data_IF_366049722992
#
_entry.id   IF_366049722992
#
_cell.length_a   1.000
_cell.length_b   1.000
_cell.length_c   1.000
_cell.angle_alpha   90.00
_cell.angle_beta   90.00
_cell.angle_gamma   90.00
#
_symmetry.space_group_name_H-M   'P 1'
#
loop_
_entity.id
_entity.type
_entity.pdbx_description
1 polymer ?
#
# COMPACT_ATOMS: atom_id res chain seq x y z
N UNK A 1 -10.11 -15.26 26.19
CA UNK A 1 -8.86 -15.21 25.41
C UNK A 1 -9.33 -15.33 24.00
N UNK A 2 -9.87 -16.29 23.73
CA UNK A 2 -9.73 -17.12 22.27
C UNK A 2 -11.23 -16.67 21.90
N UNK A 3 -12.08 -16.90 22.93
CA UNK A 3 -13.60 -16.44 22.32
C UNK A 3 -14.14 -15.09 22.27
N UNK A 4 -13.16 -14.14 22.81
CA UNK A 4 -13.55 -12.88 22.35
C UNK A 4 -12.64 -12.43 20.81
N UNK A 5 -11.79 -13.15 20.68
CA UNK A 5 -10.83 -13.41 19.69
C UNK A 5 -11.75 -13.45 18.14
N UNK A 6 -12.67 -14.89 18.29
CA UNK A 6 -12.96 -15.42 17.98
C UNK A 6 -14.71 -14.52 17.08
N UNK A 7 -15.03 -13.81 18.25
CA UNK A 7 -16.26 -13.20 18.63
C UNK A 7 -16.03 -11.97 17.50
N UNK A 8 -14.77 -11.18 17.64
CA UNK A 8 -14.20 -9.87 17.01
C UNK A 8 -13.89 -10.35 15.41
N UNK A 9 -13.12 -11.38 15.33
CA UNK A 9 -13.08 -12.22 13.87
C UNK A 9 -14.30 -12.52 13.20
N UNK A 10 -15.49 -12.96 13.90
CA UNK A 10 -16.59 -13.00 13.20
C UNK A 10 -18.02 -11.34 13.22
N UNK A 11 -17.54 -10.94 14.42
CA UNK A 11 -18.38 -9.63 13.61
C UNK A 11 -17.54 -8.81 12.71
N UNK A 12 -16.20 -8.72 12.41
CA UNK A 12 -15.82 -8.34 11.23
C UNK A 12 -16.05 -8.68 9.57
N UNK A 13 -16.12 -10.33 9.70
CA UNK A 13 -16.84 -11.27 8.83
C UNK A 13 -18.21 -10.39 8.57
N UNK A 14 -19.17 -10.32 9.86
CA UNK A 14 -20.22 -9.92 9.65
C UNK A 14 -20.81 -8.50 9.10
N UNK A 15 -19.85 -7.43 9.61
CA UNK A 15 -19.64 -6.07 9.35
C UNK A 15 -19.71 -6.29 7.93
N UNK A 16 -18.30 -6.85 6.88
CA UNK A 16 -17.66 -6.67 5.20
C UNK A 16 -18.86 -7.53 4.75
N UNK A 17 -19.70 -8.54 5.07
CA UNK A 17 -21.02 -9.44 4.55
C UNK A 17 -22.06 -8.14 4.37
N UNK A 18 -22.37 -6.66 5.85
CA UNK A 18 -23.11 -6.18 5.61
C UNK A 18 -22.87 -5.13 4.43
N UNK A 19 -21.64 -4.56 4.64
CA UNK A 19 -21.05 -3.41 4.04
C UNK A 19 -21.40 -3.84 2.10
N UNK A 20 -20.80 -4.76 1.81
CA UNK A 20 -20.26 -5.33 0.70
C UNK A 20 -21.71 -5.69 0.13
N UNK A 21 -23.09 -6.66 0.50
CA UNK A 21 -24.71 -6.51 0.21
C UNK A 21 -25.21 -5.27 0.38
N UNK A 22 -25.07 -3.91 1.25
CA UNK A 22 -25.59 -3.21 0.99
C UNK A 22 -25.08 -2.01 0.11
N UNK A 23 -23.70 -2.30 -0.08
CA UNK A 23 -23.16 -1.57 -1.14
C UNK A 23 -24.07 -1.84 -2.52
N UNK A 24 -24.18 -3.32 -2.65
CA UNK A 24 -25.00 -3.76 -4.45
C UNK A 24 -26.70 -3.33 -4.21
N UNK A 25 -26.97 -3.62 -2.91
CA UNK A 25 -28.52 -3.19 -2.67
C UNK A 25 -28.90 -1.43 -3.00
N UNK A 26 -28.06 -0.44 -2.15
CA UNK A 26 -28.07 0.37 -3.03
C UNK A 26 -28.13 1.09 -4.74
N UNK A 27 -26.62 -0.02 -5.52
CA UNK A 27 -26.69 0.39 -6.41
C UNK A 27 -27.69 -0.59 -7.04
N UNK A 28 -28.67 -1.72 -6.75
CA UNK A 28 -30.05 -2.18 -7.25
C UNK A 28 -31.02 -0.87 -6.82
N UNK A 29 -31.58 -0.42 -6.02
CA UNK A 29 -32.40 0.58 -5.55
C UNK A 29 -32.30 1.74 -6.23
N UNK A 30 -30.91 2.17 -6.68
CA UNK A 30 -30.93 3.31 -7.48
C UNK A 30 -31.35 3.21 -9.08
N UNK A 31 -31.05 1.84 -9.71
CA UNK A 31 -31.69 1.68 -11.25
C UNK A 31 -33.21 1.32 -10.82
N UNK A 32 -33.26 0.75 -9.80
CA UNK A 32 -34.86 0.47 -9.71
C UNK A 32 -36.04 1.80 -9.72
N UNK A 33 -35.38 2.76 -8.55
CA UNK A 33 -36.11 3.96 -8.69
C UNK A 33 -36.31 4.52 -10.36
N UNK A 34 -34.85 4.94 -10.55
CA UNK A 34 -34.55 6.08 -11.32
C UNK A 34 -35.36 5.53 -12.93
N UNK A 35 -35.00 4.30 -12.79
CA UNK A 35 -35.97 3.49 -14.51
C UNK A 35 -37.20 2.76 -14.22
N UNK A 36 -37.55 3.80 -12.91
CA UNK A 36 -39.47 3.10 -12.45
C UNK A 36 -39.80 1.33 -12.85
N UNK A 37 -38.66 0.68 -12.90
CA UNK A 37 -39.00 -0.58 -12.40
C UNK A 37 -40.37 -1.52 -12.07
N UNK A 38 -41.46 -1.78 -12.30
CA UNK A 38 -42.69 -1.68 -11.93
C UNK A 38 -42.63 -3.48 -11.83
N UNK A 39 -42.13 -4.09 -13.08
CA UNK A 39 -42.62 -5.35 -12.77
C UNK A 39 -41.85 -6.06 -11.91
N UNK A 40 -42.52 -7.34 -11.07
CA UNK A 40 -42.22 -8.11 -9.74
C UNK A 40 -40.78 -8.69 -10.80
N UNK A 41 -41.08 -9.65 -12.13
CA UNK A 41 -39.57 -10.83 -12.38
C UNK A 41 -38.97 -9.65 -12.78
N UNK A 42 -38.34 -8.26 -13.18
CA UNK A 42 -37.42 -7.55 -13.76
C UNK A 42 -36.77 -7.21 -12.30
N UNK A 43 -37.11 -6.69 -11.17
CA UNK A 43 -36.84 -5.93 -10.14
C UNK A 43 -36.46 -7.51 -9.22
N UNK A 44 -36.68 -8.99 -9.13
CA UNK A 44 -36.00 -10.27 -8.54
C UNK A 44 -34.88 -10.63 -9.46
N UNK A 45 -34.99 -10.64 -10.95
CA UNK A 45 -33.87 -10.79 -11.74
C UNK A 45 -32.40 -9.81 -10.72
N UNK A 46 -32.77 -8.41 -11.17
CA UNK A 46 -31.74 -7.40 -10.78
C UNK A 46 -31.34 -7.24 -9.33
N UNK A 47 -31.94 -8.00 -8.68
CA UNK A 47 -32.29 -8.21 -7.24
C UNK A 47 -31.24 -9.89 -7.08
N UNK A 48 -31.44 -10.75 -7.82
CA UNK A 48 -30.69 -11.90 -7.82
C UNK A 48 -29.50 -11.71 -8.47
N UNK A 49 -29.22 -10.37 -10.10
CA UNK A 49 -27.85 -10.23 -10.14
C UNK A 49 -26.61 -9.67 -9.54
N UNK A 50 -27.35 -8.50 -9.08
CA UNK A 50 -26.25 -7.94 -8.41
C UNK A 50 -25.75 -8.55 -6.73
N UNK A 51 -26.93 -9.28 -6.32
CA UNK A 51 -26.24 -10.41 -5.24
C UNK A 51 -25.64 -11.42 -5.59
N UNK A 52 -25.59 -11.90 -6.83
CA UNK A 52 -24.38 -12.54 -7.70
C UNK A 52 -22.98 -11.69 -7.53
N UNK A 53 -23.11 -10.40 -7.93
CA UNK A 53 -21.82 -10.16 -8.17
C UNK A 53 -21.40 -9.66 -7.11
N UNK A 54 -22.37 -9.42 -5.89
CA UNK A 54 -21.42 -9.58 -4.25
C UNK A 54 -20.77 -10.63 -4.13
N UNK A 55 -21.55 -11.72 -4.31
CA UNK A 55 -21.16 -13.33 -4.09
C UNK A 55 -20.04 -13.37 -4.32
N UNK A 56 -19.60 -12.80 -5.69
CA UNK A 56 -18.53 -13.28 -7.15
C UNK A 56 -17.20 -12.93 -6.09
N UNK A 57 -16.96 -11.62 -5.43
CA UNK A 57 -15.82 -11.45 -4.75
C UNK A 57 -15.93 -12.74 -3.32
N UNK A 58 -15.74 -13.07 -2.37
CA UNK A 58 -15.72 -14.05 -1.49
C UNK A 58 -15.70 -15.43 -2.19
N UNK A 59 -16.18 -16.19 -3.56
CA UNK A 59 -16.62 -16.86 -3.71
C UNK A 59 -14.95 -17.23 -4.72
N UNK A 60 -15.11 -15.81 -5.80
CA UNK A 60 -13.23 -15.83 -6.11
C UNK A 60 -12.01 -15.84 -5.48
N UNK A 61 -12.37 -15.26 -3.95
CA UNK A 61 -11.05 -15.49 -3.39
C UNK A 61 -11.25 -16.93 -2.84
N UNK A 62 -11.94 -18.22 -2.82
CA UNK A 62 -11.79 -19.19 -2.01
C UNK A 62 -11.34 -19.92 -3.23
N UNK A 63 -11.76 -19.80 -4.47
CA UNK A 63 -11.42 -20.80 -5.83
C UNK A 63 -9.83 -19.83 -6.25
N UNK A 64 -10.05 -18.96 -5.81
CA UNK A 64 -8.13 -18.68 -6.46
C UNK A 64 -7.10 -19.50 -5.42
N UNK A 65 -7.47 -19.56 -4.12
CA UNK A 65 -7.05 -20.26 -3.22
C UNK A 65 -6.89 -21.77 -3.50
N UNK A 66 -8.01 -22.19 -3.32
CA UNK A 66 -8.53 -23.93 -3.83
C UNK A 66 -7.13 -23.93 -5.46
N UNK A 67 -7.66 -23.55 -5.86
CA UNK A 67 -7.29 -23.72 -7.71
C UNK A 67 -6.59 -22.73 -8.10
N UNK A 68 -5.52 -22.81 -7.87
CA UNK A 68 -4.47 -21.35 -8.34
C UNK A 68 -3.91 -21.21 -10.22
N UNK A 69 -5.08 -21.53 -10.79
CA UNK A 69 -5.29 -21.72 -12.24
C UNK A 69 -5.17 -20.18 -13.06
N UNK A 70 -5.35 -20.21 -14.35
CA UNK A 70 -5.73 -19.13 -15.07
C UNK A 70 -6.74 -18.63 -15.27
N UNK A 71 -8.16 -19.47 -15.11
CA UNK A 71 -9.79 -19.04 -14.95
C UNK A 71 -10.01 -18.20 -13.54
N UNK A 72 -9.69 -19.03 -12.77
CA UNK A 72 -10.26 -18.66 -11.44
C UNK A 72 -8.90 -17.87 -11.42
N UNK A 73 -7.94 -16.99 -11.72
CA UNK A 73 -7.14 -15.77 -11.60
C UNK A 73 -8.15 -14.61 -12.56
N UNK A 74 -8.56 -15.54 -13.31
CA UNK A 74 -9.42 -14.11 -14.97
C UNK A 74 -10.19 -13.82 -13.65
N UNK A 75 -11.09 -14.64 -12.95
CA UNK A 75 -12.50 -14.92 -12.26
C UNK A 75 -12.04 -13.92 -10.86
N UNK A 76 -11.19 -13.87 -10.37
CA UNK A 76 -10.94 -13.52 -8.91
C UNK A 76 -10.40 -11.61 -10.06
N UNK A 77 -9.39 -11.46 -10.92
CA UNK A 77 -9.46 -9.91 -11.35
C UNK A 77 -10.39 -9.07 -11.68
N UNK A 78 -11.55 -10.30 -12.37
CA UNK A 78 -13.09 -9.35 -12.96
C UNK A 78 -13.59 -9.08 -11.75
N UNK A 79 -13.55 -10.13 -10.24
CA UNK A 79 -14.35 -9.51 -9.09
C UNK A 79 -13.54 -8.65 -8.59
N UNK A 80 -12.89 -8.44 -8.19
CA UNK A 80 -12.33 -7.41 -7.61
C UNK A 80 -11.87 -6.11 -8.65
N UNK A 81 -12.12 -6.41 -9.64
CA UNK A 81 -12.29 -5.00 -11.11
C UNK A 81 -14.02 -4.58 -10.57
N UNK A 82 -14.58 -5.44 -10.95
CA UNK A 82 -16.35 -5.09 -10.25
C UNK A 82 -16.08 -4.57 -9.02
N UNK A 83 -15.65 -5.02 -7.68
CA UNK A 83 -15.61 -4.45 -6.44
C UNK A 83 -15.36 -3.04 -6.82
N UNK A 84 -14.36 -2.33 -7.26
CA UNK A 84 -13.61 -0.97 -7.73
C UNK A 84 -14.50 0.03 -8.13
N UNK A 85 -15.40 -0.99 -9.34
CA UNK A 85 -16.97 -0.02 -10.09
C UNK A 85 -17.63 -0.03 -8.89
N UNK A 86 -18.09 -0.88 -8.53
CA UNK A 86 -19.19 -0.68 -7.65
C UNK A 86 -19.45 0.40 -6.19
N UNK A 87 -17.63 0.43 -6.12
CA UNK A 87 -17.39 1.34 -4.97
C UNK A 87 -17.47 2.96 -5.93
N UNK A 88 -17.07 2.93 -6.52
CA UNK A 88 -17.31 4.54 -7.93
C UNK A 88 -18.69 4.39 -8.30
N UNK A 89 -19.44 3.65 -8.51
CA UNK A 89 -20.76 3.46 -8.25
C UNK A 89 -21.73 4.02 -7.46
N UNK A 90 -21.47 3.59 -6.49
CA UNK A 90 -21.88 4.22 -4.64
C UNK A 90 -21.52 5.72 -4.35
N UNK A 91 -20.33 5.95 -5.12
CA UNK A 91 -19.72 7.03 -4.82
C UNK A 91 -20.56 8.31 -5.35
N UNK A 92 -20.53 7.84 -6.80
CA UNK A 92 -21.37 8.79 -7.80
C UNK A 92 -22.65 9.01 -8.09
N UNK A 93 -23.48 7.34 -7.33
CA UNK A 93 -24.76 7.52 -6.72
C UNK A 93 -25.35 8.61 -6.10
N UNK A 94 -24.30 8.52 -4.71
CA UNK A 94 -24.16 9.24 -3.62
C UNK A 94 -24.49 10.92 -3.94
N UNK A 95 -23.60 11.31 -4.56
CA UNK A 95 -23.78 12.61 -5.43
C UNK A 95 -25.07 12.63 -6.10
N UNK A 96 -25.57 11.60 -6.75
CA UNK A 96 -26.96 11.87 -7.89
C UNK A 96 -28.01 11.81 -6.84
N UNK A 97 -27.99 11.75 -6.39
CA UNK A 97 -29.06 11.60 -5.32
C UNK A 97 -28.72 12.71 -4.22
N UNK A 98 -27.77 13.37 -3.53
CA UNK A 98 -27.70 14.04 -2.99
C UNK A 98 -28.07 15.80 -3.82
N UNK A 99 -27.85 15.42 -5.08
CA UNK A 99 -28.13 16.92 -6.42
C UNK A 99 -29.76 16.43 -6.47
N UNK A 100 -30.52 15.23 -6.31
CA UNK A 100 -31.90 15.21 -6.72
C UNK A 100 -32.43 15.49 -5.68
N UNK A 101 -32.20 15.43 -4.78
CA UNK A 101 -32.84 15.90 -3.40
C UNK A 101 -32.36 17.50 -2.84
N UNK A 102 -31.30 18.06 -3.22
CA UNK A 102 -31.39 19.83 -3.39
C UNK A 102 -32.51 19.98 -4.64
N UNK A 103 -32.67 19.23 -5.58
CA UNK A 103 -33.34 19.83 -6.96
C UNK A 103 -34.46 20.44 -6.63
N UNK A 104 -35.12 19.13 -6.00
CA UNK A 104 -36.27 18.94 -5.19
C UNK A 104 -36.85 19.80 -4.16
N UNK A 105 -35.71 20.18 -3.25
CA UNK A 105 -35.88 21.73 -2.32
C UNK A 105 -36.19 22.90 -2.95
N UNK A 106 -35.30 22.69 -4.31
CA UNK A 106 -35.40 24.27 -4.75
C UNK A 106 -35.94 24.45 -5.95
N UNK A 107 -37.67 23.37 -6.18
CA UNK A 107 -39.13 23.69 -6.87
C UNK A 107 -38.36 22.98 -8.19
N UNK A 108 -36.79 22.61 -8.36
CA UNK A 108 -36.86 22.19 -9.72
C UNK A 108 -36.05 20.69 -10.22
N UNK A 109 -36.71 19.91 -9.74
CA UNK A 109 -36.32 18.67 -9.79
C UNK A 109 -36.06 18.25 -11.09
N UNK A 110 -34.77 17.41 -11.41
CA UNK A 110 -33.80 16.87 -11.92
C UNK A 110 -34.32 15.73 -12.21
N UNK A 111 -34.35 14.90 -13.61
CA UNK A 111 -34.75 13.68 -13.98
C UNK A 111 -33.50 12.78 -13.43
N UNK A 112 -33.92 11.94 -12.68
CA UNK A 112 -33.25 11.08 -11.99
C UNK A 112 -32.54 9.82 -12.65
N UNK A 113 -33.22 9.20 -13.62
CA UNK A 113 -32.99 8.83 -14.90
C UNK A 113 -31.57 9.36 -15.52
N UNK A 114 -31.39 10.46 -15.86
CA UNK A 114 -30.43 11.35 -16.34
C UNK A 114 -29.20 10.90 -15.39
N UNK A 115 -29.52 11.22 -14.47
CA UNK A 115 -28.32 11.39 -13.29
C UNK A 115 -27.93 10.03 -12.59
N UNK A 116 -28.46 9.07 -12.72
CA UNK A 116 -28.16 7.39 -12.47
C UNK A 116 -26.98 7.54 -13.69
N UNK A 117 -27.74 7.65 -15.08
CA UNK A 117 -26.67 7.12 -16.35
C UNK A 117 -25.48 8.11 -16.17
N UNK A 118 -25.97 9.58 -15.96
CA UNK A 118 -24.50 10.18 -15.85
C UNK A 118 -23.26 9.44 -14.33
N UNK A 119 -23.97 9.28 -13.38
CA UNK A 119 -23.07 8.41 -12.26
C UNK A 119 -22.34 7.03 -12.96
N UNK A 120 -23.39 6.73 -13.37
CA UNK A 120 -22.68 5.17 -14.12
C UNK A 120 -21.60 5.61 -15.38
N UNK A 121 -21.91 6.41 -16.24
CA UNK A 121 -20.46 6.81 -17.02
C UNK A 121 -19.34 7.30 -15.99
N UNK A 122 -19.60 7.59 -15.55
CA UNK A 122 -18.60 8.96 -14.64
C UNK A 122 -18.33 7.39 -13.75
N UNK A 123 -18.65 6.59 -13.15
CA UNK A 123 -17.75 5.33 -12.23
C UNK A 123 -17.29 4.64 -13.57
N UNK A 124 -17.97 4.38 -14.39
CA UNK A 124 -17.31 3.12 -15.01
C UNK A 124 -15.70 4.24 -16.17
N UNK A 125 -15.87 4.70 -16.48
CA UNK A 125 -14.93 6.15 -17.04
C UNK A 125 -13.61 6.07 -15.78
N UNK A 126 -14.19 6.11 -14.19
CA UNK A 126 -13.02 6.85 -13.41
C UNK A 126 -12.43 5.23 -13.54
N UNK A 127 -13.34 3.82 -13.40
CA UNK A 127 -12.69 2.58 -13.09
C UNK A 127 -12.17 2.34 -14.43
N UNK A 128 -12.22 2.71 -15.57
CA UNK A 128 -11.00 2.55 -16.61
C UNK A 128 -10.25 3.17 -16.75
N UNK A 129 -9.73 4.43 -16.44
CA UNK A 129 -8.84 5.21 -15.55
C UNK A 129 -8.04 4.71 -14.76
N UNK A 130 -8.71 4.36 -13.40
CA UNK A 130 -8.09 3.53 -12.53
C UNK A 130 -7.66 2.57 -12.27
N UNK A 131 -7.72 1.55 -13.85
CA UNK A 131 -7.02 0.66 -14.15
C UNK A 131 -5.95 0.41 -14.97
N UNK A 132 -6.08 1.73 -15.18
CA UNK A 132 -5.04 2.19 -16.46
C UNK A 132 -4.12 2.45 -15.94
N UNK A 133 -4.28 3.52 -14.68
CA UNK A 133 -3.05 4.19 -13.81
C UNK A 133 -2.38 3.00 -12.96
N UNK A 134 -3.06 1.94 -12.49
CA UNK A 134 -2.82 1.03 -11.32
C UNK A 134 -1.60 0.23 -12.36
N UNK A 135 -1.59 0.10 -13.51
CA UNK A 135 -0.53 -0.79 -14.41
C UNK A 135 0.41 -0.13 -15.26
N UNK A 136 0.17 1.31 -15.17
CA UNK A 136 1.18 2.35 -15.54
C UNK A 136 2.05 3.35 -14.20
N UNK A 137 3.03 2.61 -13.36
CA UNK A 137 3.11 2.99 -12.67
C UNK A 137 4.40 4.43 -13.27
N UNK A 138 4.42 5.47 -12.63
CA UNK A 138 5.58 5.96 -12.68
C UNK A 138 6.87 6.43 -11.77
N UNK A 139 8.22 7.32 -12.58
CA UNK A 139 8.89 7.15 -11.53
C UNK A 139 8.69 8.52 -10.36
N UNK A 140 8.95 8.37 -9.17
CA UNK A 140 8.83 9.91 -8.08
C UNK A 140 9.95 9.64 -7.56
N UNK A 141 11.03 11.20 -8.28
CA UNK A 141 12.49 11.20 -7.97
C UNK A 141 12.35 12.26 -6.65
N UNK A 142 13.59 12.27 -5.72
CA UNK A 142 13.74 13.28 -4.63
C UNK A 142 15.35 13.09 -4.29
N UNK A 143 15.74 14.29 -4.25
CA UNK A 143 17.20 14.09 -2.94
C UNK A 143 16.62 13.51 -1.50
N UNK A 144 18.28 13.10 -0.88
CA UNK A 144 17.72 12.90 0.34
C UNK A 144 19.37 12.91 1.44
N UNK A 145 19.32 14.40 1.86
CA UNK A 145 20.27 14.33 2.93
C UNK A 145 20.50 13.50 3.95
N UNK A 146 21.96 12.47 4.03
CA UNK A 146 22.07 11.60 5.01
C UNK A 146 23.40 12.56 5.75
N UNK A 147 23.39 12.17 7.41
CA UNK A 147 24.45 12.58 7.72
C UNK A 147 25.26 11.56 7.72
N UNK A 148 26.60 12.48 7.73
CA UNK A 148 28.26 11.50 7.45
C UNK A 148 28.18 10.30 6.43
N UNK A 149 27.44 10.57 5.07
CA UNK A 149 27.00 9.68 4.37
C UNK A 149 28.61 9.52 3.59
N UNK A 150 29.27 8.37 3.35
CA UNK A 150 30.58 7.83 2.38
C UNK A 150 30.66 8.35 1.28
N UNK A 151 31.27 8.52 0.59
CA UNK A 151 31.57 9.41 -0.54
C UNK A 151 31.26 8.54 -1.84
N UNK A 152 31.57 7.24 -1.27
CA UNK A 152 30.73 6.49 -2.44
C UNK A 152 29.71 6.07 -2.50
N UNK A 153 28.83 6.78 -1.76
CA UNK A 153 27.16 7.36 -2.01
C UNK A 153 26.63 8.45 -2.22
N UNK A 154 27.90 9.38 -2.52
CA UNK A 154 27.00 10.71 -2.88
C UNK A 154 27.33 10.46 -4.18
N UNK A 155 25.28 11.37 -4.54
CA UNK A 155 24.92 10.92 -5.73
C UNK A 155 24.33 10.34 -6.28
N UNK A 156 24.70 8.76 -5.10
CA UNK A 156 24.35 7.59 -5.67
C UNK A 156 22.62 7.57 -5.72
N UNK A 157 22.07 7.04 -7.01
CA UNK A 157 20.62 6.18 -6.82
C UNK A 157 20.71 4.74 -5.95
N UNK A 158 19.38 5.40 -4.87
CA UNK A 158 18.47 3.98 -4.51
C UNK A 158 17.55 4.11 -4.64
N UNK A 159 16.86 2.50 -5.62
CA UNK A 159 15.29 2.27 -5.69
C UNK A 159 14.39 2.03 -4.51
N UNK A 160 13.70 2.46 -4.36
CA UNK A 160 12.66 1.93 -3.21
C UNK A 160 11.69 1.55 -3.81
N UNK A 161 10.91 0.02 -4.09
CA UNK A 161 9.72 -0.56 -4.20
C UNK A 161 8.85 -0.81 -2.95
N UNK A 162 7.33 -0.30 -3.24
CA UNK A 162 6.71 -0.93 -1.98
C UNK A 162 5.27 -1.16 -2.31
N UNK A 163 4.79 -2.57 -1.68
CA UNK A 163 3.32 -2.60 -2.20
C UNK A 163 3.01 -3.16 -3.52
N UNK A 164 4.01 -3.74 -3.73
CA UNK A 164 3.82 -4.38 -5.89
C UNK A 164 2.83 -5.57 -5.97
N UNK A 165 2.43 -6.31 -5.00
CA UNK A 165 1.07 -7.40 -4.76
C UNK A 165 0.80 -8.03 -6.11
N UNK A 166 2.16 -8.52 -6.09
CA UNK A 166 2.28 -9.81 -7.37
C UNK A 166 1.32 -10.96 -7.03
N UNK A 167 0.52 -11.12 -8.14
CA UNK A 167 -0.34 -12.20 -7.54
C UNK A 167 -1.36 -12.10 -8.83
N UNK A 168 -2.83 -12.32 -9.03
CA UNK A 168 -3.81 -12.58 -9.62
C UNK A 168 -4.11 -11.39 -10.38
N UNK A 169 -3.58 -10.09 -9.45
CA UNK A 169 -3.79 -8.54 -10.36
C UNK A 169 -2.83 -8.21 -11.22
N UNK A 170 -1.55 -8.03 -10.82
CA UNK A 170 -0.41 -8.03 -10.66
C UNK A 170 0.57 -9.43 -11.15
N UNK A 171 0.73 -9.54 -12.64
CA UNK A 171 1.26 -10.52 -13.14
C UNK A 171 2.85 -10.16 -13.34
N UNK A 172 3.35 -11.42 -14.12
CA UNK A 172 4.33 -11.67 -14.52
C UNK A 172 4.84 -10.18 -15.97
N UNK A 173 3.84 -9.99 -16.85
CA UNK A 173 3.88 -8.64 -17.31
C UNK A 173 4.33 -7.33 -16.48
N UNK A 174 3.16 -6.99 -15.24
CA UNK A 174 3.15 -6.12 -14.66
C UNK A 174 4.71 -6.32 -14.04
N UNK A 175 5.50 -7.23 -12.93
CA UNK A 175 6.84 -7.52 -12.74
C UNK A 175 7.94 -7.03 -13.40
N UNK A 176 7.60 -7.60 -15.17
CA UNK A 176 9.02 -7.12 -15.92
C UNK A 176 8.55 -5.72 -16.70
N UNK A 177 7.61 -5.49 -16.45
CA UNK A 177 7.67 -3.70 -16.98
C UNK A 177 8.27 -2.64 -15.46
N UNK A 178 7.86 -3.11 -14.26
CA UNK A 178 8.78 -2.70 -12.90
C UNK A 178 9.94 -2.81 -12.92
N UNK A 179 10.17 -4.14 -13.09
CA UNK A 179 11.90 -4.39 -13.31
C UNK A 179 12.46 -3.62 -14.36
N UNK A 180 12.07 -3.51 -15.45
CA UNK A 180 12.57 -2.80 -16.77
C UNK A 180 12.57 -1.16 -16.37
N UNK A 181 11.29 -0.82 -15.55
CA UNK A 181 12.00 0.93 -15.00
C UNK A 181 13.05 1.06 -13.97
N UNK A 182 13.00 -0.15 -13.08
CA UNK A 182 14.05 -0.16 -11.58
C UNK A 182 15.12 -0.27 -12.75
N UNK A 183 15.68 -1.06 -13.71
CA UNK A 183 17.23 -1.10 -13.74
C UNK A 183 17.13 -0.09 -14.68
N UNK A 184 16.24 0.60 -15.51
CA UNK A 184 16.73 1.84 -16.13
C UNK A 184 17.39 3.08 -15.39
N UNK A 185 17.10 3.13 -13.62
CA UNK A 185 17.22 4.09 -13.54
C UNK A 185 19.01 3.73 -13.01
N UNK A 186 19.37 2.41 -12.71
CA UNK A 186 20.58 2.15 -12.79
C UNK A 186 20.93 2.26 -11.64
N UNK A 187 20.23 1.63 -10.71
CA UNK A 187 20.29 1.73 -8.99
C UNK A 187 21.53 1.16 -8.17
N UNK A 188 22.27 1.84 -7.36
CA UNK A 188 23.17 0.61 -6.92
C UNK A 188 22.79 0.09 -5.64
N UNK A 189 21.58 0.20 -5.22
CA UNK A 189 20.52 -0.80 -4.34
C UNK A 189 19.07 -0.72 -5.02
N UNK A 190 18.38 -2.10 -4.68
CA UNK A 190 16.52 -1.59 -4.49
C UNK A 190 16.33 -1.87 -3.11
N UNK A 191 15.70 -1.64 -2.47
CA UNK A 191 15.06 -1.50 -1.57
C UNK A 191 13.80 -2.11 -1.72
N UNK A 192 13.17 -2.97 -0.93
CA UNK A 192 11.49 -3.80 -0.88
C UNK A 192 11.41 -3.41 0.00
N UNK A 193 10.06 -2.40 0.59
CA UNK A 193 9.27 -2.39 1.49
C UNK A 193 8.22 -3.15 2.13
N UNK A 194 7.86 -4.24 1.71
CA UNK A 194 7.04 -5.44 2.06
C UNK A 194 5.81 -5.23 0.79
N UNK A 195 4.96 -5.92 1.14
CA UNK A 195 3.76 -6.04 0.26
C UNK A 195 4.23 -6.71 -0.96
N UNK A 196 5.44 -6.93 -1.36
CA UNK A 196 6.09 -7.80 -2.43
C UNK A 196 4.87 -8.73 -3.31
N UNK A 197 4.06 -9.78 -2.25
CA UNK A 197 3.48 -10.40 -2.62
C UNK A 197 2.04 -10.43 -2.07
N UNK A 198 0.48 -10.39 -2.94
CA UNK A 198 -0.60 -10.43 -2.63
C UNK A 198 -0.89 -11.71 -1.78
N UNK A 199 -2.09 -11.37 -0.51
CA UNK A 199 -1.90 -12.23 0.37
C UNK A 199 -2.52 -13.39 0.15
N UNK A 200 -3.34 -13.40 -0.98
CA UNK A 200 -3.96 -14.46 -1.83
C UNK A 200 -2.98 -15.49 -3.13
N UNK A 201 -1.78 -14.59 -3.14
CA UNK A 201 -0.49 -15.45 -3.97
C UNK A 201 -0.25 -16.99 -3.02
N UNK A 202 -0.69 -17.72 -4.30
CA UNK A 202 -0.22 -19.35 -4.25
C UNK A 202 0.66 -19.90 -5.20
N UNK A 203 1.32 -18.78 -6.08
CA UNK A 203 1.87 -19.50 -7.18
C UNK A 203 3.05 -18.17 -7.44
N UNK A 204 4.03 -18.62 -6.43
CA UNK A 204 5.03 -17.94 -5.90
C UNK A 204 6.37 -17.72 -7.31
N UNK A 205 6.51 -19.02 -7.47
CA UNK A 205 7.61 -19.24 -8.47
C UNK A 205 7.86 -18.85 -10.04
N UNK A 206 6.54 -18.30 -10.64
CA UNK A 206 6.09 -17.54 -11.67
C UNK A 206 6.91 -16.92 -11.95
N UNK A 207 7.33 -16.03 -10.57
CA UNK A 207 8.12 -14.55 -10.12
C UNK A 207 9.57 -14.46 -10.42
N UNK A 208 9.84 -15.84 -9.93
CA UNK A 208 11.62 -16.19 -10.02
C UNK A 208 12.37 -15.33 -11.06
N UNK A 209 11.85 -15.24 -11.97
CA UNK A 209 13.03 -14.97 -13.40
C UNK A 209 12.82 -13.21 -13.28
N UNK A 210 11.64 -13.28 -13.00
CA UNK A 210 11.32 -11.18 -13.22
C UNK A 210 11.82 -10.87 -11.86
N UNK A 211 12.03 -11.32 -10.97
CA UNK A 211 12.67 -10.66 -9.78
C UNK A 211 14.48 -11.14 -9.75
N UNK A 212 14.56 -12.30 -10.22
CA UNK A 212 16.27 -12.08 -10.50
C UNK A 212 16.53 -11.55 -11.29
N UNK A 213 16.01 -11.17 -12.35
CA UNK A 213 16.24 -9.56 -13.05
C UNK A 213 16.85 -7.97 -12.79
N UNK A 214 16.35 -8.22 -11.36
CA UNK A 214 16.38 -7.06 -11.02
C UNK A 214 17.86 -7.05 -10.42
N UNK A 215 18.72 -5.54 -11.44
CA UNK A 215 20.21 -5.28 -11.47
C UNK A 215 20.68 -4.29 -10.17
N UNK A 216 21.19 -4.71 -9.06
CA UNK A 216 21.94 -3.51 -8.28
C UNK A 216 23.07 -4.10 -7.73
N UNK A 217 24.54 -2.88 -8.09
CA UNK A 217 25.49 -3.40 -7.54
C UNK A 217 26.11 -4.15 -6.10
N UNK A 218 25.17 -3.26 -5.45
CA UNK A 218 25.22 -3.17 -3.86
C UNK A 218 23.95 -4.33 -2.96
N UNK A 219 23.11 -4.74 -4.01
CA UNK A 219 22.06 -5.97 -3.63
C UNK A 219 20.46 -5.39 -4.05
N UNK A 220 19.88 -5.85 -3.62
CA UNK A 220 18.16 -6.03 -3.70
C UNK A 220 17.85 -6.62 -2.61
N UNK A 221 17.39 -5.84 -1.70
CA UNK A 221 16.74 -5.73 0.11
C UNK A 221 15.48 -6.03 0.04
N UNK A 222 14.82 -7.11 0.79
CA UNK A 222 13.80 -6.78 1.37
C UNK A 222 13.02 -7.13 2.87
N UNK A 223 12.43 -6.52 3.15
CA UNK A 223 11.54 -6.57 4.68
C UNK A 223 10.06 -6.98 4.48
N UNK A 224 9.18 -7.24 5.29
CA UNK A 224 8.05 -8.19 5.51
C UNK A 224 7.06 -6.98 5.50
N UNK A 225 5.76 -7.19 5.01
CA UNK A 225 4.69 -6.38 4.44
C UNK A 225 3.37 -7.84 5.33
N UNK A 226 2.49 -6.54 5.82
CA UNK A 226 1.39 -7.20 6.14
C UNK A 226 0.40 -8.62 5.21
N UNK A 227 0.83 -8.39 3.67
CA UNK A 227 0.61 -9.24 2.81
C UNK A 227 1.50 -10.80 3.28
N UNK A 228 2.67 -10.56 2.94
CA UNK A 228 3.16 -11.48 3.13
C UNK A 228 2.89 -12.64 4.30
N UNK A 229 2.66 -12.20 5.82
CA UNK A 229 1.57 -12.87 6.35
C UNK A 229 0.09 -13.69 6.53
N UNK A 230 -0.92 -12.41 5.42
CA UNK A 230 -1.59 -13.09 4.79
C UNK A 230 -1.30 -14.70 3.28
N UNK A 231 -0.56 -14.52 3.56
CA UNK A 231 -0.20 -15.75 2.11
C UNK A 231 0.78 -17.20 2.72
N UNK A 232 0.57 -16.62 4.40
CA UNK A 232 1.15 -17.69 5.02
C UNK A 232 2.27 -17.99 5.35
N UNK A 233 3.17 -16.48 5.79
CA UNK A 233 4.72 -15.92 5.87
C UNK A 233 6.09 -17.01 5.68
N UNK A 234 5.63 -18.39 5.59
CA UNK A 234 6.88 -19.10 5.35
C UNK A 234 7.04 -19.95 4.18
N UNK A 235 5.91 -19.37 3.31
CA UNK A 235 6.13 -19.83 1.65
C UNK A 235 6.83 -19.04 0.63
N UNK A 236 5.94 -17.65 1.10
CA UNK A 236 6.84 -16.47 0.15
C UNK A 236 8.29 -16.43 0.60
N UNK A 237 8.21 -16.55 2.24
CA UNK A 237 10.17 -16.18 2.63
C UNK A 237 11.00 -17.39 1.99
N UNK A 238 10.20 -18.73 2.22
CA UNK A 238 11.22 -19.81 1.75
C UNK A 238 11.04 -19.45 -0.11
N UNK A 239 10.34 -19.17 -0.69
CA UNK A 239 10.59 -18.64 -2.16
C UNK A 239 11.29 -17.73 -2.42
N UNK A 240 11.49 -16.34 -1.84
CA UNK A 240 12.50 -15.65 -1.64
C UNK A 240 14.00 -16.28 -1.55
N UNK A 241 14.34 -17.04 -0.61
CA UNK A 241 15.77 -17.57 -0.25
C UNK A 241 16.18 -18.33 -1.85
N UNK A 242 15.22 -18.39 -2.53
CA UNK A 242 15.84 -19.48 -3.92
C UNK A 242 16.51 -18.16 -4.99
N UNK A 243 15.69 -16.89 -4.89
CA UNK A 243 16.21 -15.75 -5.66
C UNK A 243 17.28 -14.66 -5.23
N UNK A 244 17.74 -13.74 -5.74
CA UNK A 244 18.96 -12.69 -5.55
C UNK A 244 18.66 -12.07 -4.16
N UNK A 245 17.22 -11.63 -4.15
CA UNK A 245 16.75 -10.98 -2.88
C UNK A 245 17.51 -11.16 -1.44
N UNK A 246 17.74 -10.44 -1.05
CA UNK A 246 18.39 -10.92 0.69
C UNK A 246 16.71 -10.36 1.47
N UNK A 247 16.48 -10.72 2.65
CA UNK A 247 15.49 -10.87 3.52
C UNK A 247 16.29 -10.16 4.37
N UNK A 248 15.90 -9.64 4.99
CA UNK A 248 15.99 -8.47 6.21
C UNK A 248 15.10 -8.77 7.37
N UNK A 249 15.16 -9.71 7.97
CA UNK A 249 14.52 -10.01 9.16
C UNK A 249 14.43 -9.91 10.68
N UNK A 250 14.42 -8.74 10.90
CA UNK A 250 14.96 -7.94 11.82
C UNK A 250 16.71 -8.10 11.61
N UNK A 251 17.03 -7.43 11.08
CA UNK A 251 18.87 -7.72 10.89
C UNK A 251 19.02 -6.05 9.91
N UNK A 252 20.27 -6.20 10.00
CA UNK A 252 21.34 -4.85 9.58
C UNK A 252 22.34 -5.57 8.52
N UNK A 253 22.71 -4.88 7.57
CA UNK A 253 23.57 -5.04 6.72
C UNK A 253 24.43 -3.52 6.76
N UNK A 254 25.86 -3.96 6.70
CA UNK A 254 26.61 -2.81 6.16
C UNK A 254 26.85 -2.92 4.87
N UNK A 255 26.81 -2.18 3.98
CA UNK A 255 26.89 -1.36 2.53
C UNK A 255 27.77 -0.21 2.41
N UNK A 256 29.17 -0.77 2.20
CA UNK A 256 30.19 0.23 2.21
C UNK A 256 30.45 1.36 3.09
N UNK A 257 30.16 1.22 4.37
CA UNK A 257 29.71 2.30 5.17
C UNK A 257 28.23 2.72 5.84
N UNK A 258 27.31 2.15 4.98
CA UNK A 258 26.07 2.73 5.17
C UNK A 258 25.58 1.86 5.89
N UNK A 259 24.63 1.77 6.73
CA UNK A 259 23.70 1.03 7.57
C UNK A 259 22.22 0.65 6.55
N UNK A 260 22.30 -0.60 6.60
CA UNK A 260 20.80 -0.91 6.21
C UNK A 260 20.20 -1.44 7.20
N UNK A 261 19.23 -1.36 7.98
CA UNK A 261 18.66 -2.27 8.98
C UNK A 261 16.94 -1.92 8.55
N UNK A 262 16.84 -3.11 8.70
CA UNK A 262 15.27 -4.18 7.97
C UNK A 262 14.51 -4.49 9.20
N UNK A 263 13.37 -3.99 9.71
CA UNK A 263 12.80 -4.62 10.20
C UNK A 263 11.21 -5.39 9.71
N UNK A 264 11.06 -6.47 10.10
CA UNK A 264 10.08 -7.01 9.89
C UNK A 264 8.84 -6.70 9.98
N UNK A 265 7.27 -7.08 9.19
CA UNK A 265 6.04 -6.53 9.50
C UNK A 265 5.78 -7.86 10.96
N UNK A 266 4.90 -7.36 12.48
CA UNK A 266 5.49 -8.58 13.30
C UNK A 266 4.00 -9.77 13.59
N UNK A 267 4.03 -10.17 12.32
CA UNK A 267 2.88 -11.48 12.01
C UNK A 267 2.70 -12.36 12.94
N UNK A 268 2.65 -12.42 14.18
CA UNK A 268 2.20 -13.98 14.18
C UNK A 268 3.16 -14.50 15.17
N UNK A 269 4.30 -13.14 15.31
CA UNK A 269 5.71 -14.34 16.33
C UNK A 269 5.30 -13.78 17.60
N UNK A 270 4.88 -14.85 18.29
CA UNK A 270 4.66 -14.69 19.87
C UNK A 270 6.22 -14.83 20.37
N UNK A 271 7.28 -14.73 19.99
CA UNK A 271 8.53 -15.34 20.25
C UNK A 271 9.01 -13.59 20.45
N UNK A 272 8.80 -12.79 19.24
CA UNK A 272 9.57 -11.86 19.04
C UNK A 272 9.67 -10.45 20.27
N UNK A 273 10.10 -10.23 21.17
CA UNK A 273 9.62 -9.42 21.99
C UNK A 273 10.82 -8.32 21.92
N UNK A 274 11.91 -7.83 21.06
CA UNK A 274 12.33 -7.24 20.83
C UNK A 274 12.99 -6.59 19.86
N UNK A 275 13.14 -4.71 19.55
CA UNK A 275 13.66 -5.02 18.27
C UNK A 275 14.67 -4.94 17.75
N UNK A 276 15.77 -6.38 17.77
CA UNK A 276 16.85 -6.97 18.02
C UNK A 276 17.87 -5.76 17.38
N UNK A 277 17.86 -5.47 16.61
CA UNK A 277 19.08 -4.45 15.50
C UNK A 277 19.26 -3.10 16.34
N UNK A 278 18.08 -2.70 17.15
CA UNK A 278 18.54 -1.70 18.22
C UNK A 278 18.84 -1.93 19.86
N UNK A 279 18.61 -3.19 20.12
CA UNK A 279 19.33 -3.70 21.26
C UNK A 279 20.33 -3.61 21.90
N UNK A 280 20.72 -3.30 22.96
CA UNK A 280 22.29 -3.80 23.41
C UNK A 280 22.78 -4.93 23.04
N UNK A 281 23.51 -4.98 22.01
CA UNK A 281 24.31 -5.79 21.51
C UNK A 281 23.82 -6.26 20.26
N UNK A 282 22.60 -5.58 19.76
CA UNK A 282 21.87 -5.83 18.49
C UNK A 282 23.22 -4.91 17.28
N UNK A 283 22.96 -5.16 15.96
CA UNK A 283 23.30 -4.69 15.01
C UNK A 283 23.21 -3.35 14.41
N UNK A 284 22.89 -2.41 15.01
CA UNK A 284 22.81 -1.07 14.84
C UNK A 284 23.55 -0.22 15.20
N UNK A 285 24.49 0.67 14.91
CA UNK A 285 25.45 1.60 15.25
C UNK A 285 25.36 3.12 14.77
N UNK A 286 24.39 3.86 16.08
CA UNK A 286 23.75 5.44 15.45
C UNK A 286 24.88 6.19 15.24
N UNK A 287 25.85 6.20 15.52
CA UNK A 287 27.04 7.01 14.74
C UNK A 287 27.30 7.06 13.24
N UNK A 288 27.37 5.75 12.93
CA UNK A 288 26.91 5.54 11.17
C UNK A 288 25.38 5.65 10.30
N UNK A 289 26.16 6.44 9.30
CA UNK A 289 24.84 6.72 8.52
C UNK A 289 23.51 5.35 8.33
N UNK A 290 22.61 6.03 8.26
CA UNK A 290 21.40 4.49 8.39
C UNK A 290 20.04 5.07 7.49
N UNK A 291 19.83 3.74 7.01
CA UNK A 291 18.64 3.73 6.42
C UNK A 291 17.87 2.34 6.70
N UNK A 292 16.39 2.97 7.55
CA UNK A 292 15.63 1.65 7.87
C UNK A 292 14.29 1.60 6.96
N UNK A 293 14.69 0.32 6.77
CA UNK A 293 13.30 -0.41 6.17
C UNK A 293 12.25 -1.01 7.16
N UNK A 294 10.70 -0.61 7.11
CA UNK A 294 10.03 -0.95 7.50
C UNK A 294 8.33 -0.40 7.21
N UNK A 295 7.56 -1.90 6.81
CA UNK A 295 6.60 -1.42 6.02
C UNK A 295 5.23 -0.39 6.40
N UNK A 296 5.51 -0.65 7.72
CA UNK A 296 4.50 0.32 7.96
C UNK A 296 5.02 2.09 8.39
N UNK A 297 4.22 3.23 7.93
CA UNK A 297 4.84 4.28 8.65
C UNK A 297 4.60 4.64 10.10
N UNK A 298 4.27 3.73 11.04
CA UNK A 298 4.68 4.08 12.71
C UNK A 298 5.45 3.82 12.82
N UNK A 299 5.59 4.41 14.27
CA UNK A 299 6.55 3.97 15.31
C UNK A 299 7.00 2.40 15.31
N UNK A 300 8.00 2.65 15.00
CA UNK A 300 8.79 0.90 15.18
C UNK A 300 8.65 0.47 16.84
N UNK A 301 8.55 1.39 18.11
CA UNK A 301 8.43 0.49 19.28
C UNK A 301 6.91 0.15 19.23
N UNK A 302 6.22 0.71 18.82
CA UNK A 302 4.32 0.62 19.32
C UNK A 302 4.15 -1.04 18.65
N UNK A 303 5.19 -1.50 17.96
CA UNK A 303 5.00 -3.05 17.25
C UNK A 303 5.20 -3.89 18.60
N UNK A 304 6.39 -3.80 19.36
CA UNK A 304 7.06 -4.22 20.76
C UNK A 304 6.19 -4.31 22.24
N UNK A 305 4.72 -3.45 22.34
CA UNK A 305 4.65 -2.94 23.58
C UNK A 305 3.31 -4.12 23.33
N UNK A 306 1.73 -4.06 24.24
CA UNK A 306 0.91 -4.47 24.38
C UNK A 306 0.62 -5.68 23.05
N UNK A 307 0.98 -6.88 23.24
CA UNK A 307 0.33 -7.74 21.95
C UNK A 307 -1.13 -7.77 21.17
N UNK A 308 -1.90 -7.94 22.18
CA UNK A 308 -2.90 -8.41 22.04
C UNK A 308 -4.20 -7.19 21.47
N UNK A 309 -3.73 -5.87 21.57
CA UNK A 309 -4.66 -4.88 21.02
C UNK A 309 -3.76 -3.95 19.61
N UNK A 310 -2.73 -4.30 20.05
CA UNK A 310 -1.75 -3.26 18.57
C UNK A 310 -2.10 -3.91 16.75
N UNK A 311 -2.27 -4.39 16.67
CA UNK A 311 -2.76 -4.71 15.01
C UNK A 311 -3.92 -4.04 14.53
N UNK A 312 -4.93 -4.16 15.39
CA UNK A 312 -6.44 -3.10 15.39
C UNK A 312 -5.87 -1.92 15.40
N UNK A 313 -5.07 -1.22 16.60
CA UNK A 313 -4.39 -0.13 17.01
C UNK A 313 -3.47 0.58 15.72
N UNK A 314 -2.44 -0.54 14.81
CA UNK A 314 -1.94 0.19 13.83
C UNK A 314 -2.40 0.38 12.31
N UNK A 315 -4.09 0.24 12.38
CA UNK A 315 -4.92 0.34 11.42
C UNK A 315 -5.43 1.29 11.51
N UNK A 316 -6.10 1.72 12.67
CA UNK A 316 -7.53 2.52 12.97
C UNK A 316 -6.81 3.57 13.89
N UNK A 317 -5.50 3.84 14.85
CA UNK A 317 -4.93 4.91 15.27
C UNK A 317 -3.34 4.44 15.30
N UNK A 318 -2.56 4.64 14.14
CA UNK A 318 -1.12 4.15 13.61
C UNK A 318 -0.58 5.21 15.00
N UNK A 319 0.09 5.13 15.91
CA UNK A 319 1.66 5.99 16.34
C UNK A 319 2.17 6.48 14.99
N UNK A 320 2.23 7.84 14.53
CA UNK A 320 2.93 8.50 14.21
C UNK A 320 3.94 9.33 14.63
N UNK A 321 4.01 9.55 15.62
CA UNK A 321 5.36 9.94 16.02
C UNK A 321 6.84 10.10 15.79
N UNK A 322 6.72 8.42 15.75
CA UNK A 322 8.34 8.05 14.81
C UNK A 322 9.50 8.84 16.26
N UNK A 323 9.05 8.56 17.43
CA UNK A 323 10.12 9.07 18.07
C UNK A 323 11.00 7.98 18.71
N UNK A 324 11.11 6.65 18.10
CA UNK A 324 12.04 5.73 18.57
C UNK A 324 13.17 6.12 17.34
N UNK A 325 12.50 5.84 16.25
CA UNK A 325 13.84 5.97 14.73
C UNK A 325 14.07 7.39 15.02
N UNK A 326 13.58 8.40 15.16
CA UNK A 326 14.15 9.78 15.28
C UNK A 326 15.33 9.83 16.38
N UNK A 327 14.90 9.00 17.85
CA UNK A 327 15.74 9.26 19.03
C UNK A 327 16.76 8.33 18.62
N UNK A 328 16.65 7.11 18.30
CA UNK A 328 17.90 6.35 17.55
C UNK A 328 19.28 6.75 16.47
N UNK A 329 18.88 8.20 15.96
CA UNK A 329 19.37 8.30 15.19
C UNK A 329 19.26 8.13 14.00
N UNK A 330 18.10 7.67 13.66
CA UNK A 330 18.28 7.03 12.23
C UNK A 330 18.02 8.02 10.93
N UNK A 331 18.89 8.54 10.23
CA UNK A 331 18.79 9.19 8.85
C UNK A 331 17.51 9.24 7.95
N UNK A 332 17.20 7.78 7.62
CA UNK A 332 15.80 7.84 6.81
C UNK A 332 14.88 6.73 7.10
N UNK A 333 14.25 6.67 7.34
CA UNK A 333 13.05 5.43 6.96
C UNK A 333 12.21 5.42 5.58
N UNK A 334 12.26 4.44 5.01
CA UNK A 334 11.31 3.95 4.04
C UNK A 334 10.17 2.90 4.25
N UNK A 335 8.90 3.42 4.18
CA UNK A 335 7.86 2.98 4.28
C UNK A 335 6.88 2.85 3.29
N UNK A 336 5.80 1.99 2.98
CA UNK A 336 4.64 1.65 2.56
C UNK A 336 3.04 1.80 2.88
N UNK A 337 2.58 0.45 2.62
CA UNK A 337 1.36 0.19 3.25
C UNK A 337 -0.05 1.04 2.72
N UNK A 338 0.09 2.37 2.68
CA UNK A 338 -1.07 2.92 3.64
C UNK A 338 -1.77 3.35 1.76
N UNK A 339 -1.04 2.74 0.90
CA UNK A 339 -1.66 2.98 -0.49
C UNK A 339 -1.79 4.50 -1.24
N UNK A 340 -2.09 5.41 0.06
CA UNK A 340 -2.48 6.85 -0.10
C UNK A 340 -4.48 6.53 0.12
N UNK A 341 -5.00 5.49 0.36
CA UNK A 341 -6.20 4.66 0.16
C UNK A 341 -6.61 4.83 -1.40
N UNK A 342 -5.46 4.39 -2.13
CA UNK A 342 -5.82 4.11 -3.10
C UNK A 342 -6.73 4.45 -4.43
N UNK A 343 -7.80 4.78 -3.69
CA UNK A 343 -8.81 5.19 -4.85
C UNK A 343 -9.63 6.43 -4.42
N UNK A 344 -10.10 7.34 -4.83
CA UNK A 344 -10.59 8.43 -4.61
C UNK A 344 -12.30 7.59 -3.89
N UNK A 345 -12.63 8.26 -2.98
CA UNK A 345 -12.10 9.56 -2.39
C UNK A 345 -11.46 8.86 -0.59
N UNK A 346 -11.14 7.59 -1.01
CA UNK A 346 -10.97 7.23 0.78
C UNK A 346 -9.05 7.74 0.93
N UNK A 347 -8.76 8.26 0.00
CA UNK A 347 -7.53 9.07 0.37
C UNK A 347 -7.64 9.97 1.37
N UNK A 348 -9.02 10.71 1.58
CA UNK A 348 -9.32 11.44 2.26
C UNK A 348 -9.29 10.90 3.96
N UNK A 349 -10.19 9.79 3.89
CA UNK A 349 -9.89 8.55 5.05
C UNK A 349 -8.07 8.64 5.77
N UNK A 350 -7.58 7.93 4.96
CA UNK A 350 -6.46 7.54 4.45
C UNK A 350 -5.10 8.65 5.60
N UNK A 351 -5.40 9.92 4.92
CA UNK A 351 -4.67 11.02 5.41
C UNK A 351 -4.85 11.44 6.52
N UNK A 352 -5.98 11.45 7.19
CA UNK A 352 -6.71 11.49 8.16
C UNK A 352 -6.19 10.53 9.74
N UNK A 353 -6.84 9.37 9.22
CA UNK A 353 -6.05 8.33 9.96
C UNK A 353 -4.89 8.21 10.22
N UNK A 354 -3.51 8.64 9.58
CA UNK A 354 -2.27 8.65 9.49
C UNK A 354 -1.64 9.65 9.73
N UNK A 355 -2.40 10.80 10.14
CA UNK A 355 -1.85 12.02 10.79
C UNK A 355 -1.23 12.91 9.63
N UNK A 356 -1.44 12.62 8.67
CA UNK A 356 -0.94 13.47 7.19
C UNK A 356 0.49 12.41 6.52
N UNK A 357 0.80 11.42 7.63
CA UNK A 357 1.79 10.58 6.81
C UNK A 357 1.56 9.71 6.05
N UNK A 358 0.65 9.62 5.37
CA UNK A 358 -0.10 8.47 4.10
C UNK A 358 0.42 8.49 2.79
N UNK A 359 1.27 9.22 2.51
CA UNK A 359 2.66 9.40 1.76
C UNK A 359 3.75 10.41 1.40
N UNK A 360 4.60 10.58 0.53
CA UNK A 360 5.79 11.77 0.20
C UNK A 360 6.62 11.48 1.42
N UNK A 361 8.02 12.56 1.32
CA UNK A 361 8.84 12.81 1.96
C UNK A 361 8.65 13.98 3.43
N UNK A 362 8.77 13.33 4.45
CA UNK A 362 8.39 14.30 5.47
C UNK A 362 9.61 14.30 6.46
N UNK A 363 10.03 15.47 7.59
CA UNK A 363 10.80 16.02 8.32
C UNK A 363 10.33 15.71 9.92
N UNK A 364 10.77 14.68 10.83
CA UNK A 364 10.44 14.13 11.95
C UNK A 364 12.07 14.04 12.76
N UNK A 365 12.35 15.52 13.54
CA UNK A 365 13.54 15.32 14.78
C UNK A 365 14.63 14.59 14.26
N UNK A 366 15.20 15.21 12.85
CA UNK A 366 16.11 15.07 12.40
C UNK A 366 15.83 13.80 11.39
N UNK A 367 15.40 12.62 11.91
CA UNK A 367 14.73 11.31 10.73
C UNK A 367 14.09 12.50 10.01
N UNK A 368 14.25 11.86 8.14
CA UNK A 368 13.76 11.69 6.70
C UNK A 368 12.58 10.31 7.06
N UNK A 369 11.56 10.89 6.62
CA UNK A 369 10.86 9.17 6.34
C UNK A 369 9.57 9.91 4.82
N UNK A 370 10.47 8.51 4.09
CA UNK A 370 9.20 8.67 2.56
C UNK A 370 8.53 7.86 3.02
N UNK A 371 7.10 7.50 2.71
CA UNK A 371 5.75 6.86 2.45
C UNK A 371 5.70 6.92 1.59
N UNK A 372 6.16 5.64 0.76
CA UNK A 372 5.43 5.34 -0.69
C UNK A 372 3.96 5.09 -1.01
N UNK A 373 3.09 5.65 -2.15
CA UNK A 373 2.12 5.29 -2.15
C UNK A 373 1.82 4.11 -3.09
N UNK A 374 2.71 3.40 -2.72
CA UNK A 374 2.92 1.69 -3.30
C UNK A 374 3.19 1.70 -5.05
N UNK A 375 3.35 0.59 -5.49
CA UNK A 375 3.76 0.20 -6.83
C UNK A 375 2.95 -0.09 -7.79
N UNK A 376 2.16 -1.42 -6.89
CA UNK A 376 0.66 -2.17 -6.94
C UNK A 376 -0.51 -2.05 -6.57
N UNK A 377 -1.27 -2.66 -6.83
CA UNK A 377 -2.80 -2.15 -5.56
C UNK A 377 -3.00 -4.01 -4.77
N UNK A 378 -3.57 -3.50 -4.08
CA UNK A 378 -4.28 -4.46 -3.12
C UNK A 378 -6.15 -4.55 -3.36
N UNK A 379 -6.44 -5.57 -3.34
CA UNK A 379 -8.02 -5.82 -3.71
C UNK A 379 -8.53 -5.37 -5.25
N UNK A 380 -9.36 -3.99 -5.24
CA UNK A 380 -9.76 -3.29 -6.62
C UNK A 380 -8.35 -3.35 -7.62
N UNK A 381 -8.29 -3.73 -8.85
CA UNK A 381 -7.27 -3.41 -9.24
C UNK A 381 -7.29 -1.83 -10.49
N UNK A 382 -7.67 -1.22 -8.96
CA UNK A 382 -8.05 0.48 -9.70
C UNK A 382 -7.19 1.72 -8.63
N UNK A 383 -6.87 2.45 -9.62
CA UNK A 383 -6.24 3.68 -8.67
C UNK A 383 -6.59 4.90 -9.27
N UNK A 384 -7.39 5.35 -8.16
CA UNK A 384 -8.30 6.97 -8.41
C UNK A 384 -7.47 8.10 -7.58
N UNK A 385 -7.11 7.72 -6.77
CA UNK A 385 -6.57 8.89 -5.20
C UNK A 385 -5.03 8.86 -5.48
N UNK A 386 -4.24 8.08 -6.16
CA UNK A 386 -3.21 8.42 -6.06
C UNK A 386 -2.06 7.59 -7.56
N UNK A 387 -1.07 7.73 -7.57
CA UNK A 387 -0.12 6.86 -8.91
C UNK A 387 0.43 6.10 -8.23
N UNK A 388 0.56 4.89 -8.77
CA UNK A 388 1.21 3.88 -8.96
C UNK A 388 2.83 4.44 -9.39
N UNK A 389 3.84 4.08 -8.21
CA UNK A 389 5.44 4.36 -8.26
C UNK A 389 6.20 3.47 -8.04
N UNK A 390 7.16 3.94 -8.37
CA UNK A 390 8.64 3.16 -8.46
C UNK A 390 9.43 4.85 -8.13
N UNK A 391 10.15 4.70 -6.49
CA UNK A 391 10.91 5.71 -5.83
C UNK A 391 12.37 5.66 -6.00
N UNK A 392 12.25 6.77 -7.06
CA UNK A 392 13.90 6.91 -6.93
C UNK A 392 14.99 7.96 -5.96
N UNK A 393 15.70 7.35 -5.37
CA UNK A 393 16.17 8.61 -4.42
C UNK A 393 17.94 8.49 -4.40
N UNK A 394 18.00 9.78 -4.54
CA UNK A 394 19.75 10.21 -4.41
C UNK A 394 19.82 10.39 -3.60
N UNK A 395 20.80 10.06 -2.88
CA UNK A 395 21.55 9.97 -1.64
C UNK A 395 22.54 11.46 -1.40
N UNK A 396 22.48 12.37 -0.73
CA UNK A 396 23.59 13.71 -0.99
C UNK A 396 24.17 13.41 0.89
N UNK A 397 25.45 13.95 0.90
CA UNK A 397 25.96 14.13 2.38
C UNK A 397 25.37 15.70 2.98
N UNK A 398 24.86 15.56 3.96
CA UNK A 398 24.59 16.66 4.82
C UNK A 398 25.55 17.71 4.86
N UNK A 399 25.47 18.57 4.31
CA UNK A 399 26.43 19.71 4.28
C UNK A 399 26.47 20.42 5.88
N UNK A 400 27.14 20.55 6.49
CA UNK A 400 27.21 21.62 7.44
C UNK A 400 26.58 23.06 7.47
N UNK A 401 25.81 23.61 7.96
CA UNK A 401 25.66 25.18 7.72
C UNK A 401 26.74 25.87 7.37
N UNK A 402 26.58 26.39 6.27
CA UNK A 402 27.76 27.19 5.73
C UNK A 402 27.21 28.53 6.93
N UNK A 403 28.14 28.81 7.63
CA UNK A 403 28.15 30.01 9.21
C UNK A 403 28.36 31.29 7.56
N UNK A 404 27.38 31.71 7.59
CA UNK A 404 27.68 33.36 6.53
C UNK A 404 28.57 33.87 7.59
N UNK A 405 30.09 33.86 6.82
CA UNK A 405 30.95 34.95 7.25
C UNK A 405 30.28 36.42 7.44
N UNK A 406 29.78 36.84 8.40
CA UNK A 406 29.43 38.45 8.54
C UNK A 406 30.50 39.12 8.23
N UNK A 407 30.46 39.72 7.08
CA UNK A 407 31.37 40.90 6.63
C UNK A 407 31.03 41.87 7.91
N UNK A 408 31.98 42.05 8.87
CA UNK A 408 32.47 43.48 9.34
C UNK A 408 32.21 44.21 8.58
N UNK A 409 31.69 45.35 8.36
CA UNK A 409 31.60 46.53 8.23
C UNK A 409 32.21 47.43 8.81
N UNK A 410 33.90 47.51 9.22
CA UNK A 410 34.64 48.07 9.72
C UNK A 410 34.24 49.56 9.25
N UNK A 411 33.82 50.41 10.21
CA UNK A 411 33.79 51.85 10.02
C UNK A 411 34.98 52.94 10.33
N UNK A 412 35.53 53.30 9.77
CA UNK A 412 36.29 54.32 9.73
C UNK A 412 35.58 55.34 10.20
#
# INVERSE_FOLDING_TARGET
MEIAIFLGMLLTLLFAVVLLLGTHYLIYRSVVFAFDVTRLRVRLTLLVAFTALAMSIPLAMLLQRLHGNVITRSVHTLSWFWLGLALHLVFFLALAWAVHGISRLVGRPILMRAAVSVAAVLAFSASLYGLWNANHPIVTSFEVEISELPENWEGSTVVQLSDVHLGSVHGRRFLERVVGMVNALDPEAVFITGDLFNGSCSDFHRFKEGLDALSAPRGVYFVTGNHEGYAGLVAPLSFLKQTKIRVLDDECVEMDGLQLVGISFPWFSRERASVRPFDSGGCYRPEKPSILLYHTPTDVYEIYGDRDTQQLRSYLAPDTRFSFAAQAGVDLQLSGHTHRGQMFPFGILTRVLWNGFDRGLHWIDGLRLYVSSGTGTWGPPVRTGSRSEVVAITLKKRRAPQLSESKGSGSE
#
